data_IF_536684040532
#
_entry.id   IF_536684040532
#
_cell.length_a   1.000
_cell.length_b   1.000
_cell.length_c   1.000
_cell.angle_alpha   90.00
_cell.angle_beta   90.00
_cell.angle_gamma   90.00
#
_symmetry.space_group_name_H-M   'P 1'
#
loop_
_entity.id
_entity.type
_entity.pdbx_description
1 polymer ?
#
# COMPACT_ATOMS: atom_id res chain seq x y z
N UNK A 1 11.71 0.63 23.03
CA UNK A 1 10.87 -0.42 22.39
C UNK A 1 9.82 0.00 21.67
N UNK A 2 10.09 -0.53 20.63
CA UNK A 2 8.51 -0.26 19.44
C UNK A 2 7.50 -0.78 20.30
N UNK A 3 6.03 -0.23 19.91
CA UNK A 3 5.39 -0.85 20.57
C UNK A 3 4.59 -2.27 19.96
N UNK A 4 5.47 -2.77 18.81
CA UNK A 4 5.18 -3.81 18.13
C UNK A 4 5.98 -4.56 17.24
N UNK A 5 5.40 -5.71 17.29
CA UNK A 5 6.33 -6.36 16.52
C UNK A 5 5.38 -7.07 15.11
N UNK A 6 5.78 -7.56 14.23
CA UNK A 6 4.91 -7.55 12.84
C UNK A 6 5.17 -9.74 12.56
N UNK A 7 4.35 -10.16 12.29
CA UNK A 7 4.59 -11.28 11.61
C UNK A 7 3.56 -11.39 10.12
N UNK A 8 4.27 -11.43 8.75
CA UNK A 8 3.67 -11.68 7.27
C UNK A 8 3.88 -12.98 7.15
N UNK A 9 2.58 -13.49 6.71
CA UNK A 9 2.29 -14.71 6.32
C UNK A 9 2.62 -15.01 4.68
N UNK A 10 3.73 -15.37 4.51
CA UNK A 10 4.47 -15.75 2.63
C UNK A 10 4.00 -16.36 2.23
N UNK A 11 3.05 -17.74 2.87
CA UNK A 11 3.82 -19.12 2.27
C UNK A 11 1.86 -19.19 2.36
N UNK A 12 1.86 -20.49 1.34
CA UNK A 12 0.70 -20.84 0.47
C UNK A 12 1.10 -21.41 -1.27
N UNK A 13 0.64 -22.79 -1.46
CA UNK A 13 0.54 -23.27 -2.71
C UNK A 13 0.56 -22.58 -3.97
N UNK A 14 -0.38 -21.38 -3.43
CA UNK A 14 -1.15 -20.83 -4.63
C UNK A 14 -1.73 -21.19 -6.37
N UNK A 15 -2.28 -22.52 -5.90
CA UNK A 15 -2.30 -23.83 -6.75
C UNK A 15 -3.82 -22.94 -7.46
N UNK A 16 -4.57 -21.74 -7.27
CA UNK A 16 -5.49 -21.10 -7.69
C UNK A 16 -4.84 -19.76 -9.04
N UNK A 17 -3.56 -19.38 -8.71
CA UNK A 17 -2.60 -18.53 -9.64
C UNK A 17 -1.49 -19.22 -10.49
N UNK A 18 -1.79 -20.63 -10.69
CA UNK A 18 -0.86 -22.08 -11.42
C UNK A 18 0.44 -22.31 -10.44
N UNK A 19 0.72 -21.97 -9.41
CA UNK A 19 1.85 -22.41 -8.98
C UNK A 19 2.92 -21.08 -8.33
N UNK A 20 2.37 -19.63 -9.35
CA UNK A 20 2.67 -18.93 -9.07
C UNK A 20 3.23 -18.22 -7.96
N UNK A 21 4.63 -17.65 -7.66
CA UNK A 21 4.94 -16.97 -6.13
C UNK A 21 4.05 -15.78 -5.72
N UNK A 22 3.12 -15.97 -5.53
CA UNK A 22 1.66 -15.53 -5.03
C UNK A 22 2.51 -13.79 -4.19
N UNK A 23 3.18 -13.58 -3.74
CA UNK A 23 3.89 -12.86 -2.55
C UNK A 23 4.53 -11.69 -3.53
N UNK A 24 5.25 -12.58 -4.48
CA UNK A 24 6.31 -11.84 -5.55
C UNK A 24 5.24 -11.28 -6.44
N UNK A 25 4.24 -11.42 -6.97
CA UNK A 25 2.68 -10.76 -7.67
C UNK A 25 2.78 -9.20 -7.77
N UNK A 26 3.39 -8.53 -8.84
CA UNK A 26 3.33 -7.09 -8.77
C UNK A 26 1.75 -6.72 -8.64
N UNK A 27 0.79 -5.78 -7.99
CA UNK A 27 0.43 -4.69 -7.72
C UNK A 27 0.65 -3.09 -7.99
N UNK A 28 0.10 -2.07 -8.98
CA UNK A 28 0.88 -0.84 -9.62
C UNK A 28 2.62 -0.85 -9.17
N UNK A 29 3.12 -1.72 -9.79
CA UNK A 29 4.60 -1.69 -10.24
C UNK A 29 5.12 -2.30 -8.66
N UNK A 30 4.82 -2.54 -7.94
CA UNK A 30 5.26 -3.22 -6.25
C UNK A 30 5.05 -4.56 -6.25
N UNK A 31 5.51 -5.26 -5.64
CA UNK A 31 5.43 -6.76 -5.08
C UNK A 31 4.03 -7.09 -3.79
N UNK A 32 3.43 -7.50 -3.99
CA UNK A 32 2.31 -7.93 -2.76
C UNK A 32 3.44 -7.60 -1.34
N UNK A 33 4.00 -8.60 -1.33
CA UNK A 33 4.56 -8.48 0.29
C UNK A 33 5.09 -6.98 0.42
N UNK A 34 6.18 -6.71 -0.60
CA UNK A 34 6.44 -5.33 -0.12
C UNK A 34 5.51 -4.18 0.22
N UNK A 35 3.90 -4.03 0.05
CA UNK A 35 3.23 -3.51 0.08
C UNK A 35 2.54 -3.54 1.42
N UNK A 36 2.87 -5.23 1.79
CA UNK A 36 2.52 -5.10 3.64
C UNK A 36 3.54 -4.69 4.25
N UNK A 37 5.16 -5.12 3.62
CA UNK A 37 5.99 -4.78 4.51
C UNK A 37 6.36 -3.27 4.37
N UNK A 38 5.89 -2.39 3.49
CA UNK A 38 5.90 -0.90 3.63
C UNK A 38 4.74 -0.53 4.88
N UNK A 39 3.79 -0.86 4.81
CA UNK A 39 2.25 -0.66 5.79
C UNK A 39 2.97 -0.44 7.25
N UNK A 40 3.77 -1.71 7.27
CA UNK A 40 4.90 -1.77 8.36
C UNK A 40 6.17 -1.34 8.89
N UNK A 41 6.61 0.09 8.70
CA UNK A 41 7.36 0.16 8.26
C UNK A 41 7.72 0.77 10.06
N UNK A 42 6.98 0.97 11.02
CA UNK A 42 7.13 0.97 12.51
C UNK A 42 7.37 0.12 13.24
N UNK A 43 7.28 -1.49 12.79
CA UNK A 43 7.45 -2.55 13.63
C UNK A 43 8.79 -2.49 14.10
N UNK A 44 8.92 -3.21 15.02
CA UNK A 44 10.54 -3.22 15.70
C UNK A 44 11.01 -4.68 15.26
N UNK A 45 10.62 -5.67 15.27
CA UNK A 45 10.90 -6.96 14.51
C UNK A 45 9.68 -7.03 13.72
N UNK A 46 10.54 -7.51 12.02
CA UNK A 46 9.51 -8.10 10.63
C UNK A 46 10.04 -9.64 10.40
N UNK A 47 9.22 -10.40 11.06
CA UNK A 47 8.98 -12.04 10.76
C UNK A 47 8.25 -12.06 9.32
N UNK A 48 9.08 -12.83 8.51
CA UNK A 48 8.07 -13.48 7.23
C UNK A 48 8.49 -14.46 7.39
N UNK A 49 6.91 -15.35 7.05
CA UNK A 49 6.81 -17.25 7.22
C UNK A 49 6.83 -17.66 5.82
N UNK A 50 7.74 -18.32 5.40
CA UNK A 50 7.76 -18.48 3.77
C UNK A 50 8.80 -18.97 3.54
N UNK A 51 8.85 -18.99 1.96
CA UNK A 51 10.33 -18.70 1.45
C UNK A 51 10.64 -17.96 1.29
N UNK A 52 12.55 -17.59 1.50
CA UNK A 52 13.25 -16.75 0.86
C UNK A 52 12.86 -16.06 -0.33
N UNK A 53 12.90 -14.71 -0.31
CA UNK A 53 13.02 -14.03 -1.81
C UNK A 53 13.31 -12.39 -1.48
N UNK A 54 13.85 -11.50 -2.31
CA UNK A 54 13.82 -10.23 -2.11
C UNK A 54 12.80 -9.20 -2.07
N UNK A 55 13.45 -8.63 -0.67
CA UNK A 55 12.36 -7.40 -0.22
C UNK A 55 13.02 -6.00 0.06
N UNK A 56 11.88 -4.98 0.03
CA UNK A 56 11.96 -3.77 -0.28
C UNK A 56 13.01 -3.26 1.39
N UNK A 57 12.80 -4.21 2.46
CA UNK A 57 13.47 -3.63 3.67
C UNK A 57 13.75 -5.32 4.06
N UNK A 58 15.01 -4.88 4.81
CA UNK A 58 15.60 -6.23 5.84
C UNK A 58 14.54 -6.98 6.65
N UNK A 59 14.24 -8.44 6.78
CA UNK A 59 13.39 -8.87 7.46
C UNK A 59 13.69 -10.42 8.02
N UNK A 60 13.05 -10.82 9.04
CA UNK A 60 13.57 -12.53 9.37
C UNK A 60 12.73 -13.02 9.10
N UNK A 61 13.32 -14.13 8.22
CA UNK A 61 12.52 -15.12 7.80
C UNK A 61 12.26 -16.50 8.55
N UNK A 62 11.12 -17.14 8.89
CA UNK A 62 10.86 -18.52 8.79
C UNK A 62 10.26 -19.25 8.35
N UNK A 63 9.73 -20.60 8.51
CA UNK A 63 9.22 -21.66 8.20
C UNK A 63 8.40 -22.43 9.47
N UNK A 64 7.02 -22.69 8.92
CA UNK A 64 6.26 -23.49 9.84
C UNK A 64 6.76 -25.27 9.93
N UNK A 65 7.20 -26.03 10.59
CA UNK A 65 7.56 -27.60 10.40
C UNK A 65 6.22 -28.24 10.77
N UNK A 66 5.81 -28.92 10.08
CA UNK A 66 6.29 -29.84 8.63
C UNK A 66 6.07 -28.29 7.52
N UNK A 67 6.48 -28.54 6.47
CA UNK A 67 6.44 -27.61 5.58
C UNK A 67 4.98 -27.62 5.05
N UNK A 68 3.86 -26.57 5.10
CA UNK A 68 2.98 -26.75 4.43
C UNK A 68 1.68 -26.82 5.31
N UNK A 69 2.08 -27.03 7.04
CA UNK A 69 1.48 -27.15 7.74
C UNK A 69 0.20 -26.32 8.28
N UNK A 70 -0.15 -25.07 7.13
CA UNK A 70 -1.32 -24.16 7.06
C UNK A 70 -0.84 -22.99 8.19
N UNK A 71 -1.85 -21.77 8.18
CA UNK A 71 -1.70 -20.79 8.60
C UNK A 71 -1.23 -20.54 10.21
N UNK A 72 -2.10 -21.77 11.04
CA UNK A 72 -2.08 -21.88 12.04
C UNK A 72 -0.35 -21.95 13.12
N UNK A 73 0.18 -23.22 12.43
CA UNK A 73 1.29 -23.22 11.75
C UNK A 73 2.45 -22.63 11.70
N UNK A 74 1.94 -21.66 10.76
CA UNK A 74 2.80 -20.51 10.79
C UNK A 74 2.84 -19.54 11.38
N UNK A 75 1.63 -18.96 11.59
CA UNK A 75 1.78 -18.15 12.91
C UNK A 75 2.35 -18.71 14.02
N UNK A 76 2.72 -19.98 14.47
CA UNK A 76 3.12 -20.30 15.67
C UNK A 76 4.60 -20.47 15.22
N UNK A 77 5.21 -20.35 13.98
CA UNK A 77 6.77 -20.06 13.67
C UNK A 77 7.17 -18.86 13.36
N UNK A 78 6.61 -17.90 13.58
CA UNK A 78 6.90 -16.81 13.39
C UNK A 78 6.41 -16.39 14.64
N UNK A 79 5.96 -16.25 15.80
CA UNK A 79 5.65 -15.93 17.01
C UNK A 79 6.76 -16.11 17.98
N UNK A 80 7.87 -17.14 17.48
CA UNK A 80 8.61 -17.49 17.95
C UNK A 80 10.17 -16.91 18.18
N UNK A 81 9.80 -15.67 17.10
CA UNK A 81 10.75 -14.91 16.71
C UNK A 81 10.33 -13.25 17.18
N UNK A 82 9.26 -13.24 17.56
CA UNK A 82 8.53 -11.78 18.36
C UNK A 82 9.17 -11.63 19.89
N UNK A 83 9.35 -9.99 20.19
CA UNK A 83 9.20 -10.33 21.62
C UNK A 83 8.46 -8.64 22.19
N UNK A 84 7.85 -8.12 21.47
CA UNK A 84 7.07 -6.88 22.04
C UNK A 84 5.95 -7.63 22.47
N UNK A 85 5.08 -6.44 22.92
CA UNK A 85 3.61 -7.02 23.75
C UNK A 85 2.96 -7.13 22.89
N UNK A 86 2.85 -6.32 21.60
CA UNK A 86 1.76 -6.80 20.31
C UNK A 86 2.09 -6.91 19.31
N UNK A 87 1.48 -7.96 18.65
CA UNK A 87 2.25 -8.73 17.53
C UNK A 87 0.55 -8.31 16.24
N UNK A 88 1.40 -7.55 15.00
CA UNK A 88 0.43 -7.85 14.20
C UNK A 88 0.77 -8.62 13.52
N UNK A 89 -0.46 -9.47 12.42
CA UNK A 89 -0.13 -10.72 11.91
C UNK A 89 -0.97 -10.24 10.77
N UNK A 90 -0.21 -10.28 9.91
CA UNK A 90 -0.94 -9.94 8.38
C UNK A 90 -0.69 -10.81 7.20
N UNK A 91 -1.45 -11.47 6.33
CA UNK A 91 -1.31 -11.97 4.61
C UNK A 91 -0.28 -11.30 4.05
N UNK A 92 0.43 -11.78 3.19
CA UNK A 92 1.38 -11.65 2.00
C UNK A 92 0.70 -10.83 0.92
N UNK A 93 -0.69 -10.82 1.18
CA UNK A 93 -1.19 -10.45 -0.52
C UNK A 93 -2.40 -9.21 0.05
N UNK A 94 -2.62 -8.51 0.77
CA UNK A 94 -3.15 -7.58 1.02
C UNK A 94 -2.57 -6.41 0.32
N UNK A 95 -3.03 -5.78 -0.95
CA UNK A 95 -2.57 -4.94 -1.90
C UNK A 95 -2.95 -3.13 -1.09
N UNK A 96 -4.06 -3.07 -0.56
CA UNK A 96 -4.09 -1.69 0.24
C UNK A 96 -3.93 -1.72 1.52
N UNK A 97 -3.42 -2.58 2.12
CA UNK A 97 -2.99 -2.48 3.60
C UNK A 97 -1.86 -1.41 3.42
N UNK A 98 -2.56 -0.01 4.17
CA UNK A 98 -2.30 1.23 4.60
C UNK A 98 -1.59 0.75 6.35
N UNK A 99 -1.26 2.16 6.43
CA UNK A 99 -0.61 2.62 7.61
C UNK A 99 -1.90 2.58 8.85
N UNK A 100 -2.80 3.55 8.64
CA UNK A 100 -4.46 4.06 9.03
C UNK A 100 -4.91 2.93 9.73
N UNK A 101 -4.73 1.20 8.60
CA UNK A 101 -5.18 0.20 9.31
C UNK A 101 -4.48 -0.79 10.34
N UNK A 102 -3.12 -0.33 10.24
CA UNK A 102 -2.51 -0.83 10.88
C UNK A 102 -2.36 0.35 12.55
N UNK A 103 -2.52 1.23 12.56
CA UNK A 103 -3.20 2.00 13.64
C UNK A 103 -4.22 1.96 13.85
N UNK A 104 -5.50 1.72 13.68
CA UNK A 104 -6.46 1.50 13.95
C UNK A 104 -6.82 -0.07 14.47
N UNK A 105 -5.87 -1.12 13.72
CA UNK A 105 -5.51 -2.41 14.72
C UNK A 105 -5.10 -2.36 16.38
N UNK A 106 -4.00 -1.47 16.28
CA UNK A 106 -3.09 -1.47 17.21
C UNK A 106 -3.97 -0.78 18.61
N UNK A 107 -4.31 0.35 18.24
CA UNK A 107 -5.48 1.14 19.00
C UNK A 107 -6.41 0.10 20.16
N UNK A 108 -7.25 -0.54 18.79
CA UNK A 108 -8.21 -0.95 18.98
C UNK A 108 -7.69 -2.46 19.91
N UNK A 109 -6.84 -2.89 19.80
CA UNK A 109 -5.81 -4.19 20.65
C UNK A 109 -5.77 -3.70 21.90
N UNK A 110 -5.45 -2.74 22.08
CA UNK A 110 -5.08 -1.54 23.54
C UNK A 110 -6.36 -1.82 24.67
N UNK A 111 -7.31 -1.11 23.56
CA UNK A 111 -8.71 -1.01 24.69
C UNK A 111 -9.04 -2.06 24.73
N UNK A 112 -9.72 -1.90 26.31
CA UNK A 112 -10.67 -2.88 26.92
C UNK A 112 -10.38 -3.87 27.56
N UNK A 113 -8.77 -4.30 27.76
CA UNK A 113 -8.40 -5.08 27.86
C UNK A 113 -8.30 -6.60 27.18
N UNK A 114 -9.00 -6.27 25.96
CA UNK A 114 -8.82 -7.17 25.18
C UNK A 114 -7.68 -8.10 24.77
N UNK A 115 -7.62 -9.26 24.14
CA UNK A 115 -6.69 -9.94 24.24
C UNK A 115 -5.83 -9.39 21.95
N UNK A 116 -7.07 -8.96 21.61
CA UNK A 116 -6.91 -8.50 20.02
C UNK A 116 -7.66 -7.78 19.70
N UNK A 117 -7.22 -7.36 18.19
CA UNK A 117 -8.20 -6.89 17.10
C UNK A 117 -7.97 -7.19 15.76
N UNK A 118 -8.84 -7.50 14.99
CA UNK A 118 -9.24 -7.90 13.65
C UNK A 118 -9.99 -7.44 12.99
N UNK A 119 -9.88 -7.16 11.74
CA UNK A 119 -10.74 -6.56 10.57
C UNK A 119 -11.68 -7.73 9.87
N UNK A 120 -12.67 -6.96 9.84
CA UNK A 120 -13.64 -7.67 9.34
C UNK A 120 -13.81 -7.55 7.73
N UNK A 121 -14.02 -8.64 7.03
CA UNK A 121 -14.82 -8.46 5.47
C UNK A 121 -16.03 -7.74 5.11
N UNK A 122 -16.58 -6.91 4.34
CA UNK A 122 -17.86 -5.94 3.88
C UNK A 122 -18.89 -7.45 4.30
N UNK A 123 -18.89 -8.91 4.03
CA UNK A 123 -19.69 -10.08 4.49
C UNK A 123 -19.90 -10.01 6.13
N UNK A 124 -18.87 -9.22 7.10
CA UNK A 124 -18.75 -9.16 8.47
C UNK A 124 -17.75 -10.61 8.57
N UNK A 125 -17.38 -11.27 8.08
CA UNK A 125 -16.55 -12.18 8.46
C UNK A 125 -14.78 -11.70 8.95
N UNK A 126 -14.36 -12.26 10.01
CA UNK A 126 -13.50 -12.19 10.88
C UNK A 126 -12.16 -12.63 9.73
N UNK A 127 -11.19 -11.67 9.92
CA UNK A 127 -9.71 -11.67 9.05
C UNK A 127 -8.83 -12.25 9.89
N UNK A 128 -8.71 -13.18 10.75
CA UNK A 128 -7.65 -13.39 11.95
C UNK A 128 -5.99 -13.29 11.26
N UNK A 129 -5.82 -13.25 9.64
CA UNK A 129 -4.60 -12.47 9.01
C UNK A 129 -4.95 -10.90 8.40
N UNK A 130 -5.56 -10.06 9.36
CA UNK A 130 -5.34 -8.49 9.71
C UNK A 130 -5.84 -8.69 10.54
N UNK A 131 -4.72 -8.72 11.46
CA UNK A 131 -5.28 -8.54 13.10
C UNK A 131 -3.98 -8.23 13.70
N UNK A 132 -4.42 -7.73 15.24
CA UNK A 132 -3.09 -7.42 16.34
C UNK A 132 -3.67 -7.80 17.26
N UNK A 133 -2.13 -8.87 17.75
CA UNK A 133 -3.21 -9.66 19.11
C UNK A 133 -2.07 -9.34 20.27
N UNK A 134 -2.68 -9.12 21.15
CA UNK A 134 -1.61 -9.16 22.22
C UNK A 134 -0.59 -10.21 22.54
N UNK A 135 0.71 -10.19 22.77
CA UNK A 135 1.63 -11.36 22.28
C UNK A 135 1.09 -12.65 23.62
N UNK A 136 1.29 -12.50 24.84
CA UNK A 136 0.66 -13.27 25.92
C UNK A 136 -0.11 -14.22 25.67
N UNK A 137 -1.58 -13.76 25.67
CA UNK A 137 -2.76 -14.27 25.23
C UNK A 137 -2.76 -15.73 23.81
N UNK A 138 -1.76 -14.11 22.82
CA UNK A 138 -1.78 -15.31 21.75
C UNK A 138 -0.71 -16.72 21.88
N UNK A 139 0.65 -16.49 22.69
CA UNK A 139 1.11 -17.44 22.89
C UNK A 139 0.39 -18.52 23.81
N UNK A 140 0.18 -18.48 24.56
CA UNK A 140 -1.15 -18.77 25.41
C UNK A 140 -1.80 -20.00 24.87
N UNK A 141 -2.67 -19.44 24.33
CA UNK A 141 -3.92 -20.45 23.15
C UNK A 141 -3.10 -21.46 22.41
N UNK A 142 -1.78 -20.87 21.55
CA UNK A 142 -1.58 -22.05 20.83
C UNK A 142 -0.83 -22.49 21.13
N UNK A 143 -0.04 -22.56 22.70
CA UNK A 143 0.39 -23.86 23.35
C UNK A 143 -0.71 -24.62 24.04
N UNK A 144 -1.86 -23.99 24.74
CA UNK A 144 -3.04 -24.75 24.55
C UNK A 144 -3.50 -25.67 23.56
N UNK A 145 -3.71 -24.72 22.41
CA UNK A 145 -4.11 -25.89 20.92
C UNK A 145 -3.08 -26.81 20.60
N UNK A 146 -2.40 -26.96 20.56
CA UNK A 146 -0.70 -27.80 19.94
C UNK A 146 -0.80 -28.89 21.47
N UNK A 147 -0.76 -28.45 22.36
CA UNK A 147 -1.11 -29.41 23.62
C UNK A 147 -2.45 -30.35 23.21
N UNK A 148 -3.35 -29.58 23.08
CA UNK A 148 -4.82 -30.68 23.05
C UNK A 148 -4.60 -31.30 21.38
N UNK A 149 -4.03 -31.00 20.75
CA UNK A 149 -4.29 -31.52 18.80
C UNK A 149 -2.86 -32.29 18.98
N UNK A 150 -1.86 -32.42 19.66
CA UNK A 150 -0.55 -32.85 19.41
C UNK A 150 0.38 -31.82 18.57
N UNK A 151 -0.21 -30.92 17.29
CA UNK A 151 0.71 -30.17 16.79
C UNK A 151 -0.35 -28.64 16.29
N UNK A 152 0.38 -28.04 15.65
CA UNK A 152 -0.44 -26.64 15.10
C UNK A 152 -0.84 -27.34 13.47
N UNK A 153 -0.17 -27.97 13.30
CA UNK A 153 -0.21 -28.41 11.16
C UNK A 153 -1.87 -28.84 11.14
N UNK A 154 -2.40 -28.22 9.96
CA UNK A 154 -3.18 -28.98 9.56
C UNK A 154 -4.78 -27.72 9.91
N UNK A 155 -4.13 -27.66 11.56
CA UNK A 155 -5.48 -26.59 12.20
C UNK A 155 -5.94 -25.58 11.54
N UNK A 156 -7.01 -24.96 12.06
CA UNK A 156 -7.68 -23.82 11.35
C UNK A 156 -7.28 -22.89 12.26
N UNK A 157 -7.16 -21.37 11.48
CA UNK A 157 -6.73 -20.20 12.44
C UNK A 157 -8.29 -20.00 13.51
N UNK A 158 -9.07 -20.58 13.28
CA UNK A 158 -10.77 -20.40 13.87
C UNK A 158 -10.91 -21.14 15.08
N UNK A 159 -9.77 -21.84 15.42
CA UNK A 159 -9.56 -22.62 16.80
C UNK A 159 -8.76 -21.29 17.68
N UNK A 160 -8.19 -20.66 17.49
CA UNK A 160 -7.28 -19.67 18.08
C UNK A 160 -8.14 -18.46 17.60
N UNK A 161 -8.75 -18.27 17.10
CA UNK A 161 -9.90 -16.72 17.21
C UNK A 161 -11.02 -17.17 18.42
N UNK A 162 -11.26 -18.40 18.21
CA UNK A 162 -12.64 -18.69 19.19
C UNK A 162 -12.40 -18.53 20.84
N UNK A 163 -11.08 -18.61 21.00
CA UNK A 163 -10.85 -18.90 22.09
C UNK A 163 -10.35 -17.44 22.91
N UNK A 164 -10.06 -16.39 21.67
CA UNK A 164 -9.20 -15.14 22.26
C UNK A 164 -10.56 -13.74 22.20
N UNK A 165 -10.56 -13.09 23.30
CA UNK A 165 -11.30 -11.61 23.53
C UNK A 165 -11.06 -11.05 22.48
N UNK A 166 -11.70 -10.91 21.07
CA UNK A 166 -11.14 -9.91 19.83
C UNK A 166 -12.16 -8.58 19.52
N UNK A 167 -11.62 -7.54 19.63
CA UNK A 167 -12.31 -6.44 19.07
C UNK A 167 -12.78 -6.45 17.43
N UNK A 168 -13.62 -6.47 17.19
CA UNK A 168 -13.79 -6.13 15.48
C UNK A 168 -13.89 -4.79 14.86
N UNK A 169 -12.91 -4.36 14.11
CA UNK A 169 -12.09 -3.69 13.22
C UNK A 169 -12.62 -3.30 12.21
N UNK A 170 -13.81 -2.27 11.70
CA UNK A 170 -14.16 -1.74 10.54
C UNK A 170 -12.69 -0.98 9.65
N UNK A 171 -12.11 -1.23 8.85
CA UNK A 171 -10.85 -0.88 8.78
C UNK A 171 -11.21 -0.09 7.42
N UNK A 172 -12.14 -0.27 6.40
CA UNK A 172 -12.74 0.27 5.29
C UNK A 172 -12.86 -1.18 4.38
N UNK A 173 -13.44 -0.93 3.17
CA UNK A 173 -14.29 -2.17 2.64
C UNK A 173 -12.64 -3.12 1.88
N UNK A 174 -11.44 -2.19 1.47
CA UNK A 174 -10.56 -2.25 0.37
C UNK A 174 -9.16 -3.27 1.48
N UNK A 175 -9.19 -2.73 3.28
CA UNK A 175 -8.28 -2.84 4.10
C UNK A 175 -7.78 -4.70 4.22
N UNK A 176 -9.10 -5.50 3.95
CA UNK A 176 -8.79 -6.60 4.01
C UNK A 176 -8.72 -7.81 2.87
N UNK A 177 -8.94 -6.80 1.86
CA UNK A 177 -9.23 -7.38 0.79
C UNK A 177 -7.70 -8.42 0.27
N UNK A 178 -7.55 -9.66 -0.11
CA UNK A 178 -6.71 -10.54 -0.38
C UNK A 178 -6.76 -10.85 -1.64
N UNK A 179 -6.00 -10.90 -2.43
CA UNK A 179 -5.90 -11.53 -3.89
C UNK A 179 -5.66 -13.03 -4.34
N UNK A 180 -6.63 -13.69 -4.11
CA UNK A 180 -6.27 -15.22 -4.27
C UNK A 180 -6.36 -15.76 -5.68
N UNK A 181 -6.86 -15.19 -6.64
CA UNK A 181 -6.72 -15.21 -8.11
C UNK A 181 -6.43 -14.38 -8.98
N UNK A 182 -6.10 -15.06 -9.86
CA UNK A 182 -5.78 -13.31 -10.89
C UNK A 182 -6.77 -12.50 -11.43
N UNK A 183 -8.45 -13.10 -11.24
CA UNK A 183 -8.78 -11.69 -11.61
C UNK A 183 -9.11 -10.72 -9.98
N UNK A 184 -8.28 -11.02 -8.70
CA UNK A 184 -8.42 -10.30 -7.82
C UNK A 184 -6.87 -9.83 -8.28
N UNK A 185 -6.24 -9.93 -9.16
CA UNK A 185 -4.81 -9.28 -8.79
C UNK A 185 -5.23 -8.25 -10.10
N UNK A 186 -6.10 -8.59 -10.81
CA UNK A 186 -6.82 -7.64 -11.97
C UNK A 186 -7.60 -6.61 -11.60
N UNK A 187 -8.31 -7.11 -10.85
CA UNK A 187 -9.74 -5.82 -9.96
C UNK A 187 -8.27 -4.87 -8.64
N UNK A 188 -7.41 -5.47 -8.47
CA UNK A 188 -6.36 -4.68 -7.36
C UNK A 188 -5.43 -3.52 -8.46
N UNK A 189 -5.01 -4.37 -9.50
CA UNK A 189 -4.21 -3.53 -10.32
C UNK A 189 -5.47 -2.14 -11.22
N UNK A 190 -7.01 -2.72 -11.49
CA UNK A 190 -7.77 -2.10 -11.98
C UNK A 190 -7.51 -0.58 -11.09
N UNK A 191 -8.24 -0.80 -9.37
CA UNK A 191 -8.37 -0.10 -8.47
C UNK A 191 -7.44 0.79 -7.77
N UNK A 192 -6.01 0.60 -8.09
CA UNK A 192 -4.84 0.97 -7.54
C UNK A 192 -5.15 2.43 -9.31
N UNK A 193 -5.21 1.93 -10.53
CA UNK A 193 -5.08 3.01 -11.23
C UNK A 193 -6.21 4.05 -11.41
N UNK A 194 -7.05 3.84 -10.53
CA UNK A 194 -8.20 4.90 -10.12
C UNK A 194 -8.00 5.88 -9.09
N UNK A 195 -7.24 5.56 -8.14
CA UNK A 195 -7.55 6.42 -7.11
C UNK A 195 -6.30 7.04 -6.78
N UNK A 196 -5.44 7.59 -7.92
CA UNK A 196 -4.27 8.63 -7.80
C UNK A 196 -3.18 8.02 -7.17
N UNK A 197 -2.75 7.33 -6.59
CA UNK A 197 -1.79 6.38 -6.08
C UNK A 197 -0.75 6.06 -6.62
N UNK A 198 -1.20 5.89 -7.91
CA UNK A 198 -0.80 5.04 -8.80
C UNK A 198 0.50 6.16 -9.65
N UNK A 199 -0.29 7.46 -9.81
CA UNK A 199 0.39 8.31 -10.10
C UNK A 199 1.47 9.28 -9.54
N UNK A 200 1.65 9.00 -7.92
CA UNK A 200 2.60 9.57 -7.04
C UNK A 200 3.64 8.02 -6.93
N UNK A 201 3.67 6.85 -6.91
CA UNK A 201 4.26 5.99 -6.87
C UNK A 201 5.20 5.93 -8.24
N UNK A 202 4.20 6.09 -9.19
CA UNK A 202 5.00 5.98 -11.01
C UNK A 202 6.01 7.10 -10.88
N UNK A 203 5.37 8.56 -10.65
CA UNK A 203 6.42 9.50 -10.40
C UNK A 203 7.71 9.16 -9.82
N UNK A 204 7.39 8.49 -8.23
CA UNK A 204 8.64 8.61 -7.86
C UNK A 204 9.74 7.49 -8.57
N UNK A 205 8.47 6.42 -8.98
CA UNK A 205 10.08 5.55 -10.08
C UNK A 205 10.71 5.78 -11.03
N UNK A 206 9.46 6.87 -11.95
CA UNK A 206 10.62 7.70 -12.39
C UNK A 206 11.27 8.74 -12.29
N UNK A 207 11.26 8.96 -11.32
CA UNK A 207 12.27 9.96 -10.80
C UNK A 207 13.77 9.31 -10.59
N UNK A 208 13.69 8.01 -9.37
CA UNK A 208 14.74 7.11 -8.95
C UNK A 208 15.05 6.34 -10.47
N UNK A 209 14.58 6.20 -11.39
CA UNK A 209 15.42 5.72 -12.86
C UNK A 209 16.09 6.69 -13.45
N UNK A 210 15.40 7.97 -13.60
CA UNK A 210 16.18 8.99 -14.20
C UNK A 210 17.14 9.59 -13.43
N UNK A 211 17.37 9.15 -11.80
CA UNK A 211 18.13 9.84 -11.05
C UNK A 211 17.66 11.29 -10.70
N UNK A 212 16.30 11.79 -10.66
CA UNK A 212 16.05 13.20 -10.67
C UNK A 212 16.07 13.25 -9.13
N UNK A 213 16.17 14.26 -8.31
CA UNK A 213 16.15 15.20 -7.02
C UNK A 213 15.23 16.17 -7.06
N UNK A 214 13.99 16.30 -7.92
CA UNK A 214 13.15 16.98 -7.78
C UNK A 214 11.83 17.38 -7.05
N UNK A 215 11.46 18.16 -5.91
CA UNK A 215 10.25 17.62 -5.66
C UNK A 215 9.29 19.18 -5.72
N UNK A 216 8.65 18.51 -6.73
CA UNK A 216 7.63 19.72 -7.01
C UNK A 216 6.12 19.21 -7.06
N UNK A 217 5.28 20.53 -6.80
CA UNK A 217 3.68 19.72 -6.72
C UNK A 217 3.01 19.50 -7.65
N UNK A 218 2.90 18.35 -8.11
CA UNK A 218 2.30 17.54 -8.67
C UNK A 218 0.96 18.15 -9.51
N UNK A 219 0.15 18.74 -8.92
CA UNK A 219 -1.29 19.01 -8.65
C UNK A 219 -0.91 20.41 -9.80
N UNK A 220 -0.33 20.99 -9.35
CA UNK A 220 -0.18 22.16 -9.83
C UNK A 220 0.63 21.86 -11.67
N UNK A 221 1.20 21.07 -11.56
CA UNK A 221 1.09 20.34 -13.36
C UNK A 221 0.06 19.83 -14.17
N UNK A 222 -0.17 19.20 -13.43
CA UNK A 222 -1.78 18.47 -13.93
C UNK A 222 -2.99 19.65 -14.05
N UNK A 223 -2.86 20.62 -13.41
CA UNK A 223 -4.16 21.37 -13.22
C UNK A 223 -3.58 22.45 -14.06
N UNK A 224 -2.35 23.10 -14.72
CA UNK A 224 -1.88 23.28 -15.73
C UNK A 224 -1.78 22.73 -17.05
N UNK A 225 -1.67 21.04 -16.72
CA UNK A 225 -2.10 20.61 -18.00
C UNK A 225 -3.89 20.52 -18.82
N UNK A 226 -4.85 20.19 -17.65
CA UNK A 226 -6.00 20.65 -17.67
C UNK A 226 -6.45 21.77 -18.95
N UNK A 227 -5.98 22.30 -17.71
CA UNK A 227 -5.96 24.47 -18.14
C UNK A 227 -5.39 24.47 -19.70
N UNK A 228 -4.64 23.90 -20.02
CA UNK A 228 -3.83 23.77 -21.66
C UNK A 228 -4.92 22.94 -22.56
N UNK A 229 -4.99 21.92 -21.83
CA UNK A 229 -6.19 20.98 -22.51
C UNK A 229 -7.43 21.38 -23.12
N UNK A 230 -8.24 22.42 -22.17
CA UNK A 230 -9.68 23.01 -22.32
C UNK A 230 -9.61 24.12 -23.03
N UNK A 231 -8.65 24.91 -22.41
CA UNK A 231 -8.45 26.96 -22.89
C UNK A 231 -7.55 26.86 -24.64
N UNK A 232 -6.81 25.67 -24.71
CA UNK A 232 -6.38 25.50 -26.37
C UNK A 232 -6.40 24.33 -26.91
N UNK A 233 -5.79 23.29 -27.00
CA UNK A 233 -6.58 21.95 -27.33
C UNK A 233 -6.05 20.82 -27.16
N UNK A 234 -7.10 19.60 -26.83
CA UNK A 234 -6.44 18.81 -25.93
C UNK A 234 -4.30 18.10 -26.32
N UNK A 235 -3.94 18.21 -27.17
CA UNK A 235 -2.50 18.17 -27.52
C UNK A 235 -1.18 18.85 -26.82
N UNK A 236 -2.38 19.62 -26.17
CA UNK A 236 -1.91 20.86 -25.72
C UNK A 236 -1.14 20.50 -24.12
N UNK A 237 -2.03 20.37 -23.78
CA UNK A 237 -1.91 19.12 -22.45
C UNK A 237 -0.06 18.86 -22.23
N UNK A 238 0.45 17.62 -23.22
CA UNK A 238 1.72 17.66 -22.46
C UNK A 238 2.71 18.30 -23.51
N UNK A 239 2.86 18.87 -24.34
CA UNK A 239 3.54 19.99 -24.84
C UNK A 239 3.72 21.29 -23.93
N UNK A 240 2.66 21.78 -23.41
CA UNK A 240 2.73 22.21 -22.10
C UNK A 240 3.60 21.95 -21.01
N UNK A 241 3.64 21.34 -20.47
CA UNK A 241 4.14 20.82 -19.32
C UNK A 241 5.75 20.15 -19.85
N UNK A 242 5.84 19.58 -21.07
CA UNK A 242 7.47 19.84 -21.49
C UNK A 242 7.89 21.42 -21.26
N UNK A 243 7.30 21.90 -21.77
CA UNK A 243 8.13 23.50 -22.23
C UNK A 243 8.33 24.22 -21.05
N UNK A 244 7.03 23.76 -19.80
CA UNK A 244 7.89 24.09 -18.20
C UNK A 244 9.16 23.34 -17.95
N UNK A 245 8.95 22.51 -17.89
CA UNK A 245 10.52 21.52 -17.78
C UNK A 245 11.40 21.62 -18.47
N UNK A 246 11.22 22.10 -19.64
CA UNK A 246 12.32 22.53 -20.36
C UNK A 246 13.33 24.42 -19.79
N UNK A 247 11.66 25.07 -19.35
CA UNK A 247 12.30 26.80 -19.15
C UNK A 247 13.00 26.43 -17.67
N UNK A 248 12.17 25.45 -16.63
CA UNK A 248 12.39 25.78 -15.56
C UNK A 248 14.36 25.07 -15.35
N UNK A 249 13.83 23.95 -16.38
CA UNK A 249 15.53 23.42 -16.65
C UNK A 249 16.80 24.18 -16.83
N UNK A 250 16.54 25.48 -17.63
CA UNK A 250 17.43 26.34 -17.94
C UNK A 250 17.50 27.42 -17.42
N UNK A 251 16.42 27.58 -16.40
CA UNK A 251 16.45 29.23 -15.80
C UNK A 251 17.16 28.28 -14.35
N UNK A 252 17.33 27.08 -13.85
CA UNK A 252 18.40 26.46 -12.45
C UNK A 252 19.37 25.62 -12.79
N UNK A 253 19.81 25.82 -14.60
CA UNK A 253 21.16 24.84 -14.73
C UNK A 253 22.11 24.81 -13.65
N UNK A 254 22.50 25.95 -13.06
CA UNK A 254 23.50 25.63 -12.20
C UNK A 254 22.92 25.84 -10.76
N UNK A 255 21.74 26.01 -10.09
CA UNK A 255 21.16 25.42 -9.14
C UNK A 255 20.73 24.07 -8.61
N UNK A 256 20.43 24.46 -7.57
CA UNK A 256 20.18 23.07 -6.34
C UNK A 256 18.81 22.79 -6.84
N UNK A 257 18.10 21.38 -5.95
CA UNK A 257 16.57 21.42 -6.46
C UNK A 257 15.49 21.89 -6.10
N UNK A 258 15.49 22.36 -4.71
CA UNK A 258 15.05 23.75 -4.48
C UNK A 258 14.75 24.66 -5.65
N UNK A 259 15.82 25.43 -5.76
CA UNK A 259 15.38 26.65 -7.01
C UNK A 259 14.78 25.69 -8.44
N UNK A 260 15.23 24.54 -8.66
CA UNK A 260 14.56 24.01 -9.55
C UNK A 260 12.95 23.74 -9.38
N UNK A 261 12.30 23.51 -8.22
CA UNK A 261 11.54 23.61 -7.91
C UNK A 261 10.91 24.57 -7.64
N UNK A 262 11.09 25.73 -7.78
CA UNK A 262 10.97 27.08 -7.26
C UNK A 262 10.40 27.52 -9.33
N UNK A 263 11.74 27.66 -10.09
CA UNK A 263 11.29 27.50 -11.05
C UNK A 263 10.39 26.91 -12.22
N UNK A 264 9.71 25.58 -11.84
CA UNK A 264 8.63 25.05 -12.60
C UNK A 264 7.18 25.95 -11.95
N UNK A 265 7.55 25.96 -10.64
CA UNK A 265 6.16 26.69 -9.87
C UNK A 265 6.21 27.99 -10.61
N UNK A 266 7.09 28.73 -10.88
CA UNK A 266 6.59 29.80 -11.50
C UNK A 266 6.87 29.72 -13.09
N UNK A 267 7.38 28.59 -14.18
CA UNK A 267 6.88 28.93 -14.94
C UNK A 267 5.46 28.33 -15.06
N UNK A 268 5.08 27.13 -14.42
CA UNK A 268 3.80 27.14 -14.62
C UNK A 268 2.61 28.10 -14.15
N UNK A 269 2.48 29.01 -13.16
CA UNK A 269 2.03 30.22 -13.20
C UNK A 269 2.10 30.89 -14.16
N UNK A 270 2.94 31.31 -14.98
CA UNK A 270 3.19 32.10 -16.15
C UNK A 270 2.12 31.74 -16.87
N UNK A 271 2.66 30.05 -17.76
CA UNK A 271 1.88 29.39 -18.45
C UNK A 271 0.24 29.14 -18.37
N UNK A 272 -0.55 28.95 -17.15
CA UNK A 272 -1.65 29.08 -16.75
C UNK A 272 -2.50 29.66 -17.07
N UNK A 273 -1.41 31.41 -16.86
CA UNK A 273 -2.32 32.95 -16.88
C UNK A 273 -2.37 33.33 -18.52
N UNK A 274 -1.20 32.06 -19.29
CA UNK A 274 -1.45 32.46 -20.61
C UNK A 274 -2.64 31.92 -21.25
N UNK A 275 -2.92 30.11 -21.36
CA UNK A 275 -4.08 29.44 -21.19
C UNK A 275 -5.15 30.01 -21.20
N UNK A 276 -5.40 30.83 -19.80
CA UNK A 276 -6.61 31.60 -19.41
C UNK A 276 -7.09 32.72 -20.67
N UNK A 277 -6.01 33.59 -20.85
CA UNK A 277 -5.75 34.82 -21.77
C UNK A 277 -6.74 34.39 -22.91
N UNK A 278 -6.32 32.92 -23.35
CA UNK A 278 -6.31 32.20 -24.96
C UNK A 278 -7.65 31.93 -24.69
N UNK A 279 -8.51 31.45 -23.45
CA UNK A 279 -9.73 30.80 -23.82
C UNK A 279 -10.46 31.93 -23.51
N UNK A 280 -10.37 32.74 -22.56
CA UNK A 280 -10.83 34.39 -22.95
C UNK A 280 -11.07 34.83 -24.56
N UNK A 281 -10.00 34.59 -25.09
CA UNK A 281 -10.43 35.37 -26.48
C UNK A 281 -10.79 34.54 -27.24
N UNK A 282 -10.93 32.97 -26.87
CA UNK A 282 -11.68 32.10 -27.58
C UNK A 282 -12.76 32.24 -27.61
N UNK A 283 -13.42 32.73 -26.19
CA UNK A 283 -14.58 33.27 -26.04
C UNK A 283 -15.40 34.20 -26.74
N UNK A 284 -14.57 35.29 -26.26
CA UNK A 284 -14.95 36.78 -27.28
C UNK A 284 -15.29 36.83 -28.37
N UNK A 285 -14.44 35.86 -29.19
CA UNK A 285 -14.50 35.61 -30.69
C UNK A 285 -15.22 34.83 -31.02
N UNK A 286 -16.71 34.24 -30.38
CA UNK A 286 -17.81 33.69 -30.58
C UNK A 286 -19.25 34.07 -30.97
N UNK A 287 -19.18 35.50 -30.03
CA UNK A 287 -20.29 36.72 -29.79
C UNK A 287 -20.53 37.37 -30.94
N UNK A 288 -19.38 37.75 -31.46
CA UNK A 288 -19.79 38.91 -33.17
C UNK A 288 -19.89 37.80 -34.00
N UNK A 289 -20.44 37.11 -34.25
CA UNK A 289 -20.68 36.52 -35.87
C UNK A 289 -22.45 35.99 -35.30
N UNK A 290 -23.03 36.83 -35.17
CA UNK A 290 -24.94 36.73 -34.50
C UNK A 290 -25.54 37.87 -35.50
N UNK A 291 -25.28 37.94 -36.54
CA UNK A 291 -26.93 38.57 -37.59
C UNK A 291 -26.72 40.37 -37.40
N UNK A 292 -27.49 41.00 -38.09
CA UNK A 292 -28.51 40.48 -39.08
C UNK A 292 -28.98 40.03 -40.17
#
# INVERSE_FOLDING_TARGET
MTAYDVIVLAGGAAKRLGGADKPAVRVGGRALLDRVLAACAGAGVTVVVGGRRPTARPVTWTREVPQGGGPLAALGAGLRLTTAERVLVLSADLPFLGAGTVEALLVAAGEGGREGALCTDPDGRDQPLVAAYRAEPLRRELALIATEHGSLAGLPLRLLTAELDLARVDAGPHAAFDCDTWDDIAAARARIREHGAVLDEWITSVKNELGIELDVDTGVLLDLARDAAHGVARPAAPLTTFLVGYAAARASADAGPEAAAAAVADAARKVTALALRWEAEADSGGEGAGTP
#
